data_IF_831599279444
#
_entry.id   IF_831599279444
#
_cell.length_a   1.000
_cell.length_b   1.000
_cell.length_c   1.000
_cell.angle_alpha   90.00
_cell.angle_beta   90.00
_cell.angle_gamma   90.00
#
_symmetry.space_group_name_H-M   'P 1'
#
loop_
_entity.id
_entity.type
_entity.pdbx_description
1 polymer ?
#
# COMPACT_ATOMS: atom_id res chain seq x y z
N UNK A 1 -8.35 -13.17 66.01
CA UNK A 1 -8.81 -13.47 64.76
C UNK A 1 -7.85 -13.34 64.33
N UNK A 2 -7.32 -14.30 62.63
CA UNK A 2 -6.45 -14.09 62.13
C UNK A 2 -6.73 -13.92 60.58
N UNK A 3 -6.13 -13.05 59.95
CA UNK A 3 -5.95 -12.18 58.91
C UNK A 3 -5.18 -12.67 57.79
N UNK A 4 -5.49 -13.19 56.38
CA UNK A 4 -4.77 -13.81 55.47
C UNK A 4 -4.73 -12.57 54.59
N UNK A 5 -3.36 -11.90 53.94
CA UNK A 5 -3.70 -11.01 52.76
C UNK A 5 -3.42 -11.74 51.55
N UNK A 6 -3.44 -11.47 50.04
CA UNK A 6 -3.09 -12.55 49.39
C UNK A 6 -2.82 -11.07 48.44
N UNK A 7 -2.10 -10.27 47.63
CA UNK A 7 -1.72 -9.77 46.15
C UNK A 7 -2.09 -10.62 45.19
N UNK A 8 -2.95 -9.96 44.25
CA UNK A 8 -3.02 -10.78 43.01
C UNK A 8 -2.49 -9.75 41.88
N UNK A 9 -1.72 -9.95 41.87
CA UNK A 9 -0.83 -8.83 40.18
C UNK A 9 -1.21 -9.55 38.98
N UNK A 10 -2.64 -8.81 37.98
CA UNK A 10 -3.03 -9.19 36.55
C UNK A 10 -2.09 -8.44 35.51
N UNK A 11 -1.49 -9.08 35.05
CA UNK A 11 -0.18 -9.09 33.87
C UNK A 11 -1.05 -9.51 32.80
N UNK A 12 -1.17 -8.33 31.72
CA UNK A 12 -1.14 -8.79 30.19
C UNK A 12 -0.93 -7.75 29.40
N UNK A 13 -0.30 -8.43 28.17
CA UNK A 13 0.10 -7.47 27.17
C UNK A 13 -1.15 -6.88 26.06
N UNK A 14 -0.78 -5.97 25.59
CA UNK A 14 -0.84 -4.44 24.96
C UNK A 14 -1.39 -5.30 23.68
N UNK A 15 -3.11 -4.64 23.22
CA UNK A 15 -2.57 -4.89 21.33
C UNK A 15 -1.69 -4.18 20.80
N UNK A 16 -1.38 -5.42 19.30
CA UNK A 16 -0.73 -5.03 18.56
C UNK A 16 -1.49 -4.41 17.52
N UNK A 17 -1.40 -2.76 17.19
CA UNK A 17 -2.54 -2.27 16.22
C UNK A 17 -1.77 -2.27 15.01
N UNK A 18 -2.26 -2.33 13.56
CA UNK A 18 -1.77 -1.56 12.51
C UNK A 18 -2.89 -0.86 11.67
N UNK A 19 -2.07 -0.43 10.76
CA UNK A 19 -3.23 0.55 9.56
C UNK A 19 -2.76 0.57 8.22
N UNK A 20 -3.30 0.38 7.47
CA UNK A 20 -2.79 0.87 6.06
C UNK A 20 -3.77 1.41 5.13
N UNK A 21 -3.78 2.07 4.31
CA UNK A 21 -4.88 2.63 3.42
C UNK A 21 -4.51 1.72 2.00
N UNK A 22 -5.72 1.13 1.45
CA UNK A 22 -5.22 0.44 0.32
C UNK A 22 -6.67 1.26 -0.49
N UNK A 23 -6.15 0.61 -2.27
CA UNK A 23 -6.81 1.30 -3.28
C UNK A 23 -7.48 0.13 -3.46
N UNK A 24 -8.91 0.44 -3.15
CA UNK A 24 -9.88 -0.45 -3.63
C UNK A 24 -10.48 -0.49 -4.91
N UNK A 25 -10.61 -1.22 -5.68
CA UNK A 25 -10.36 -1.85 -7.45
C UNK A 25 -9.45 -1.48 -8.31
N UNK A 26 -9.93 -1.25 -9.45
CA UNK A 26 -8.65 -0.77 -10.32
C UNK A 26 -8.35 0.57 -10.72
N UNK A 27 -8.87 1.73 -9.79
CA UNK A 27 -8.41 3.10 -10.23
C UNK A 27 -7.54 3.68 -9.42
N UNK A 28 -6.25 3.76 -9.88
CA UNK A 28 -5.08 4.31 -9.23
C UNK A 28 -5.00 5.31 -8.46
N UNK A 29 -4.18 6.25 -7.47
CA UNK A 29 -4.75 6.83 -7.20
C UNK A 29 -3.69 8.46 -7.52
N UNK A 30 -3.13 7.78 -8.98
CA UNK A 30 -2.61 8.95 -9.70
C UNK A 30 -3.66 9.13 -10.74
N UNK A 31 -3.77 9.98 -11.46
CA UNK A 31 -4.77 10.86 -12.91
C UNK A 31 -3.32 11.44 -13.71
N UNK A 32 -3.28 10.99 -14.76
CA UNK A 32 -3.11 11.56 -16.12
C UNK A 32 -3.68 13.11 -16.70
N UNK A 33 -3.45 13.99 -16.52
CA UNK A 33 -4.08 15.21 -17.10
C UNK A 33 -3.71 15.31 -18.57
N UNK A 34 -4.31 15.56 -19.91
CA UNK A 34 -3.91 15.83 -21.41
C UNK A 34 -4.30 17.33 -21.19
N UNK A 35 -3.48 17.98 -20.92
CA UNK A 35 -4.04 19.77 -21.15
C UNK A 35 -4.93 19.62 -22.74
N UNK A 36 -3.93 19.30 -23.73
CA UNK A 36 -5.26 19.38 -25.07
C UNK A 36 -6.00 19.29 -25.20
N UNK A 37 -6.70 18.13 -24.34
CA UNK A 37 -7.97 18.05 -24.21
C UNK A 37 -9.02 18.01 -22.80
N UNK A 38 -8.10 18.35 -22.13
CA UNK A 38 -9.10 19.34 -20.85
C UNK A 38 -9.47 17.64 -20.01
N UNK A 39 -8.86 16.52 -20.02
CA UNK A 39 -9.21 15.38 -19.34
C UNK A 39 -8.15 14.92 -18.74
N UNK A 40 -8.70 13.80 -17.93
CA UNK A 40 -8.05 13.16 -16.62
C UNK A 40 -8.28 11.74 -17.15
N UNK A 41 -7.21 10.86 -17.08
CA UNK A 41 -7.12 9.54 -16.69
C UNK A 41 -6.48 8.85 -15.52
N UNK A 42 -7.80 7.74 -14.93
CA UNK A 42 -8.75 7.69 -14.75
C UNK A 42 -9.48 9.18 -14.65
N UNK A 43 -11.16 9.17 -15.03
CA UNK A 43 -11.54 10.43 -14.32
C UNK A 43 -12.27 10.02 -12.93
N UNK A 44 -12.00 10.58 -12.29
CA UNK A 44 -12.67 10.40 -10.87
C UNK A 44 -13.94 11.13 -10.53
N UNK A 45 -14.29 12.07 -11.42
CA UNK A 45 -15.42 12.15 -11.33
C UNK A 45 -16.63 11.24 -12.11
N UNK A 46 -15.98 10.29 -12.99
CA UNK A 46 -16.79 9.56 -13.43
C UNK A 46 -16.57 7.63 -13.14
N UNK A 47 -15.68 7.42 -12.65
CA UNK A 47 -14.85 6.51 -11.98
C UNK A 47 -14.18 6.79 -10.87
N UNK A 48 -14.97 6.63 -9.62
CA UNK A 48 -14.21 7.04 -8.45
C UNK A 48 -13.05 6.53 -7.77
N UNK A 49 -12.23 7.01 -7.39
CA UNK A 49 -11.46 6.53 -6.45
C UNK A 49 -11.54 5.95 -5.05
N UNK A 50 -11.44 4.80 -4.51
CA UNK A 50 -11.49 4.42 -3.74
C UNK A 50 -10.63 3.86 -2.16
N UNK A 51 -10.69 4.52 -1.74
CA UNK A 51 -9.61 4.00 -0.83
C UNK A 51 -9.94 3.48 1.00
N UNK A 52 -9.62 2.35 1.21
CA UNK A 52 -9.90 2.00 2.17
C UNK A 52 -8.81 1.59 3.51
N UNK A 53 -9.03 2.46 4.73
CA UNK A 53 -8.06 1.76 5.56
C UNK A 53 -8.20 1.01 6.17
N UNK A 54 -7.31 0.35 6.61
CA UNK A 54 -7.30 -1.52 6.64
C UNK A 54 -6.85 -1.45 8.37
N UNK A 55 -7.82 -1.77 8.98
CA UNK A 55 -7.60 -1.24 10.76
C UNK A 55 -7.03 -2.59 11.26
N UNK A 56 -6.41 -3.30 11.84
CA UNK A 56 -6.36 -4.28 12.84
C UNK A 56 -5.68 -4.31 14.09
N UNK A 57 -6.15 -4.71 14.75
CA UNK A 57 -5.98 -5.58 16.26
C UNK A 57 -5.05 -7.43 16.82
N UNK A 58 -4.39 -7.21 17.17
CA UNK A 58 -3.90 -8.58 17.25
C UNK A 58 -3.50 -8.52 18.59
N UNK A 59 -4.23 -9.44 18.95
CA UNK A 59 -3.87 -10.01 20.61
C UNK A 59 -2.88 -10.97 20.47
N UNK A 60 -1.51 -10.55 21.08
CA UNK A 60 -0.37 -11.72 21.15
C UNK A 60 -0.06 -12.47 22.01
N UNK A 61 -1.43 -12.86 22.79
CA UNK A 61 -1.57 -13.56 24.29
C UNK A 61 -2.66 -14.70 23.44
N UNK A 62 -3.96 -14.42 22.66
CA UNK A 62 -5.33 -14.87 22.71
C UNK A 62 -4.65 -16.03 21.38
N UNK A 63 -5.10 -16.88 21.68
CA UNK A 63 -5.50 -18.34 20.59
C UNK A 63 -6.60 -18.00 19.69
N UNK A 64 -7.27 -16.82 19.60
CA UNK A 64 -8.30 -16.15 18.25
C UNK A 64 -7.70 -15.03 18.30
N UNK A 65 -7.12 -14.53 17.63
CA UNK A 65 -6.64 -13.10 17.14
C UNK A 65 -7.81 -12.58 16.67
N UNK A 66 -7.62 -10.92 17.09
CA UNK A 66 -8.98 -9.90 16.74
C UNK A 66 -9.00 -9.39 15.05
N UNK A 67 -8.17 -9.53 14.71
CA UNK A 67 -8.02 -9.00 13.13
C UNK A 67 -8.67 -7.80 13.10
N UNK A 68 -9.80 -7.53 12.00
CA UNK A 68 -10.01 -6.38 11.38
C UNK A 68 -10.89 -5.78 12.37
N UNK A 69 -10.65 -4.63 12.92
CA UNK A 69 -11.51 -3.71 13.84
C UNK A 69 -12.64 -2.42 13.02
N UNK A 70 -12.16 -2.46 12.07
CA UNK A 70 -13.02 -1.41 11.39
C UNK A 70 -14.39 -0.56 11.62
N UNK A 71 -15.54 -1.88 11.69
CA UNK A 71 -16.67 -2.00 12.66
C UNK A 71 -16.79 -1.36 13.43
N UNK A 72 -15.55 -1.36 14.30
CA UNK A 72 -15.25 -1.01 15.67
C UNK A 72 -15.00 0.36 16.09
N UNK A 73 -14.33 1.18 14.88
CA UNK A 73 -13.87 2.43 14.83
C UNK A 73 -14.96 2.93 15.67
N UNK A 74 -13.68 3.77 16.47
CA UNK A 74 -14.96 5.43 16.68
C UNK A 74 -13.83 6.64 16.25
N UNK A 75 -14.70 7.96 16.79
CA UNK A 75 -14.23 9.26 16.64
C UNK A 75 -13.53 9.01 14.93
N UNK A 76 -14.19 8.52 14.06
CA UNK A 76 -13.32 8.78 12.79
C UNK A 76 -13.64 10.12 12.02
N UNK A 77 -12.43 10.27 11.34
CA UNK A 77 -12.17 11.28 10.72
C UNK A 77 -11.20 11.31 9.23
N UNK A 78 -11.68 11.88 8.36
CA UNK A 78 -10.95 11.83 7.09
C UNK A 78 -10.81 13.50 6.99
N UNK A 79 -9.37 13.91 6.60
CA UNK A 79 -8.71 15.24 6.00
C UNK A 79 -8.28 15.44 4.89
N UNK A 80 -8.50 16.14 4.58
CA UNK A 80 -7.90 16.22 2.64
C UNK A 80 -6.89 17.71 3.82
N UNK A 81 -5.54 17.15 2.50
CA UNK A 81 -4.74 18.90 2.84
C UNK A 81 -4.39 18.72 1.27
N UNK A 82 -3.84 20.11 1.26
CA UNK A 82 -3.73 20.35 -0.17
C UNK A 82 -2.54 21.73 0.28
N UNK A 83 -0.93 21.26 -0.05
CA UNK A 83 -0.17 22.25 0.04
C UNK A 83 -0.65 21.80 1.98
N UNK A 84 -0.33 23.47 2.87
CA UNK A 84 -0.23 23.67 4.06
C UNK A 84 -1.26 23.34 4.78
N UNK A 85 -2.58 23.98 3.92
CA UNK A 85 -4.45 23.73 4.32
C UNK A 85 -4.82 22.37 4.23
N UNK A 86 -5.34 22.25 5.78
CA UNK A 86 -5.71 20.86 6.16
C UNK A 86 -7.52 20.87 6.72
N UNK A 87 -8.39 20.47 5.93
CA UNK A 87 -9.49 20.67 5.89
C UNK A 87 -10.10 19.13 6.09
N UNK A 88 -11.53 19.31 7.40
CA UNK A 88 -12.12 17.83 7.55
C UNK A 88 -12.96 17.97 6.64
N UNK A 89 -12.91 16.68 5.96
CA UNK A 89 -13.78 15.88 5.10
C UNK A 89 -15.46 15.83 5.97
N UNK A 90 -16.54 16.39 5.25
CA UNK A 90 -17.97 16.17 6.10
C UNK A 90 -18.82 16.14 5.67
N UNK A 91 -19.66 15.28 5.28
CA UNK A 91 -21.11 15.09 4.46
C UNK A 91 -21.50 15.81 3.41
N UNK A 92 -21.23 16.79 3.68
CA UNK A 92 -21.26 18.25 3.13
C UNK A 92 -20.61 18.16 2.23
N UNK A 93 -19.22 17.77 2.12
CA UNK A 93 -17.87 17.72 0.89
C UNK A 93 -18.76 17.20 -0.23
N UNK A 94 -19.18 17.57 -1.34
CA UNK A 94 -19.79 16.62 -2.22
C UNK A 94 -18.79 15.53 -3.02
N UNK A 95 -17.54 16.27 -3.30
CA UNK A 95 -16.64 15.86 -3.57
C UNK A 95 -16.11 14.39 -2.66
N UNK A 96 -16.39 13.79 -1.86
CA UNK A 96 -16.39 12.87 -1.33
C UNK A 96 -17.67 12.12 -0.58
N UNK A 97 -17.48 10.51 -0.10
CA UNK A 97 -18.38 9.86 0.71
C UNK A 97 -17.91 9.18 1.15
N UNK A 98 -17.94 8.36 2.52
CA UNK A 98 -17.04 8.20 3.82
C UNK A 98 -18.50 6.93 4.10
N UNK A 99 -18.24 6.14 4.05
CA UNK A 99 -18.57 4.52 4.87
C UNK A 99 -18.57 4.78 6.43
N UNK A 100 -19.58 4.84 7.07
CA UNK A 100 -19.58 5.19 8.36
C UNK A 100 -20.19 4.16 9.41
N UNK A 101 -20.42 3.07 8.84
CA UNK A 101 -20.63 1.45 9.08
C UNK A 101 -20.40 0.38 8.49
N UNK A 102 -20.40 -0.87 9.20
CA UNK A 102 -19.89 -2.28 8.87
C UNK A 102 -18.64 -2.28 8.37
N UNK A 103 -18.17 -3.34 7.73
CA UNK A 103 -16.92 -4.12 7.73
C UNK A 103 -16.06 -2.84 6.80
N UNK A 104 -16.54 -2.40 6.15
CA UNK A 104 -16.26 -1.55 5.26
C UNK A 104 -16.46 0.49 5.75
N UNK A 105 -16.17 0.14 7.55
CA UNK A 105 -16.07 1.07 7.96
C UNK A 105 -15.21 2.46 8.12
N UNK A 106 -15.14 3.47 7.51
CA UNK A 106 -13.83 4.27 6.89
C UNK A 106 -13.53 4.40 5.67
N UNK A 107 -14.00 3.52 4.77
CA UNK A 107 -13.81 3.75 3.69
C UNK A 107 -14.03 4.96 3.07
N UNK A 108 -13.22 5.62 2.06
CA UNK A 108 -13.39 6.81 1.16
C UNK A 108 -13.95 7.09 0.22
N UNK A 109 -14.18 7.48 -0.84
CA UNK A 109 -14.94 7.42 -2.45
C UNK A 109 -14.31 8.61 -2.49
N UNK A 110 -13.39 8.99 -3.50
CA UNK A 110 -13.32 10.54 -3.73
C UNK A 110 -13.91 10.54 -5.21
N UNK A 111 -14.68 11.07 -5.49
CA UNK A 111 -15.35 11.64 -6.83
C UNK A 111 -14.98 12.84 -7.33
N UNK A 112 -14.15 13.78 -6.83
CA UNK A 112 -13.56 14.97 -7.71
C UNK A 112 -11.80 14.22 -8.49
N UNK A 113 -11.56 15.10 -9.73
CA UNK A 113 -10.45 15.40 -10.22
C UNK A 113 -9.29 16.47 -9.46
N UNK A 114 -7.72 15.53 -9.25
CA UNK A 114 -6.96 16.89 -8.85
C UNK A 114 -5.92 17.36 -9.81
N UNK A 115 -5.39 18.56 -9.16
CA UNK A 115 -4.50 19.35 -10.32
C UNK A 115 -3.46 18.82 -10.39
N UNK A 116 -2.88 19.13 -11.01
CA UNK A 116 -1.24 18.42 -11.17
C UNK A 116 -0.66 19.26 -10.59
N UNK A 117 -1.11 20.63 -10.29
CA UNK A 117 -0.12 21.91 -9.29
C UNK A 117 -0.79 21.57 -7.99
N UNK A 118 -1.43 20.89 -7.73
CA UNK A 118 -2.29 21.16 -5.96
C UNK A 118 -2.45 19.36 -5.55
N UNK A 119 -1.60 18.52 -5.46
CA UNK A 119 -1.72 16.90 -4.90
C UNK A 119 -2.75 17.21 -3.84
N UNK A 120 -3.31 16.37 -3.75
CA UNK A 120 -4.16 16.17 -2.49
C UNK A 120 -3.50 14.95 -1.37
N UNK A 121 -3.58 15.34 -0.29
CA UNK A 121 -3.35 14.37 0.83
C UNK A 121 -4.25 14.07 1.65
N UNK A 122 -5.27 12.54 2.04
CA UNK A 122 -6.19 11.94 2.20
C UNK A 122 -5.51 11.16 3.31
N UNK A 123 -5.76 12.38 4.91
CA UNK A 123 -5.79 11.87 6.06
C UNK A 123 -6.38 10.92 7.23
N UNK A 124 -6.60 9.74 7.13
CA UNK A 124 -7.19 9.12 8.08
C UNK A 124 -6.82 9.45 9.55
N UNK A 125 -8.39 9.04 10.55
CA UNK A 125 -7.93 9.23 11.95
C UNK A 125 -9.19 8.47 12.81
N UNK A 126 -8.95 7.39 13.50
CA UNK A 126 -9.70 7.11 14.26
C UNK A 126 -9.24 6.36 15.20
N UNK A 127 -10.00 6.10 15.99
CA UNK A 127 -9.85 5.57 17.74
C UNK A 127 -10.42 3.94 17.51
N UNK A 128 -9.76 3.12 18.57
CA UNK A 128 -10.18 1.78 19.05
C UNK A 128 -9.79 1.63 20.46
N UNK A 129 -11.06 1.44 21.00
CA UNK A 129 -10.94 1.35 22.63
C UNK A 129 -10.73 -0.78 23.01
N UNK A 130 -9.98 -0.93 23.28
CA UNK A 130 -9.75 -2.35 23.21
C UNK A 130 -10.75 -3.18 24.54
N UNK A 131 -11.88 -3.68 24.00
CA UNK A 131 -12.59 -4.44 25.02
C UNK A 131 -12.58 -4.93 26.10
N UNK A 132 -11.04 -5.57 26.22
CA UNK A 132 -10.70 -6.12 27.75
C UNK A 132 -10.25 -5.13 28.64
N UNK A 133 -9.32 -3.76 28.12
CA UNK A 133 -9.25 -2.65 29.19
C UNK A 133 -9.36 -1.46 29.54
N UNK A 134 -10.07 -1.06 28.21
CA UNK A 134 -10.82 0.28 27.70
C UNK A 134 -9.69 1.18 27.04
N UNK A 135 -8.50 0.87 27.42
CA UNK A 135 -7.13 1.33 27.03
C UNK A 135 -7.44 1.71 25.08
N UNK A 136 -7.24 3.28 25.35
CA UNK A 136 -8.27 3.78 23.67
C UNK A 136 -6.54 3.71 22.60
N UNK A 137 -6.60 2.95 21.64
CA UNK A 137 -5.62 3.14 20.23
C UNK A 137 -6.13 4.10 19.42
N UNK A 138 -5.05 4.83 18.60
CA UNK A 138 -5.56 5.41 17.67
C UNK A 138 -4.46 5.20 16.21
N UNK A 139 -5.19 5.34 15.32
CA UNK A 139 -5.32 5.07 13.94
C UNK A 139 -4.85 5.94 13.13
N UNK A 140 -3.22 6.31 12.82
CA UNK A 140 -3.21 8.02 11.65
C UNK A 140 -2.44 7.27 10.71
N UNK A 141 -3.14 7.44 9.30
CA UNK A 141 -2.57 7.01 8.21
C UNK A 141 -2.97 8.43 7.29
N UNK A 142 -2.07 8.16 6.02
CA UNK A 142 -1.96 9.49 4.83
C UNK A 142 -2.26 8.85 3.29
N UNK A 143 -2.89 9.04 2.34
CA UNK A 143 -2.39 8.61 1.11
C UNK A 143 -2.16 9.96 0.10
N UNK A 144 -1.24 9.80 -0.66
CA UNK A 144 -1.36 10.96 -1.69
C UNK A 144 -2.25 10.52 -2.55
N UNK A 145 -3.07 11.48 -3.32
CA UNK A 145 -3.48 11.44 -4.76
C UNK A 145 -3.04 12.81 -5.44
N UNK A 146 -2.65 12.18 -6.39
CA UNK A 146 -1.95 13.12 -7.54
C UNK A 146 -2.16 13.09 -8.77
N UNK A 147 -1.98 14.13 -10.20
CA UNK A 147 -2.24 14.49 -10.97
C UNK A 147 -1.05 14.60 -11.39
N UNK A 148 -0.78 14.10 -12.80
CA UNK A 148 1.03 14.67 -13.61
C UNK A 148 -0.05 14.82 -15.09
N UNK A 149 1.17 16.02 -15.89
CA UNK A 149 0.76 16.07 -17.12
C UNK A 149 0.98 15.00 -18.06
N UNK A 150 -0.19 14.73 -18.75
CA UNK A 150 -0.14 13.89 -19.83
C UNK A 150 0.70 13.99 -21.24
N UNK A 151 1.53 14.96 -21.34
CA UNK A 151 2.62 15.36 -22.21
C UNK A 151 3.74 14.70 -21.95
N UNK A 152 4.15 14.54 -20.61
CA UNK A 152 5.51 13.71 -20.00
C UNK A 152 4.79 12.47 -19.21
N UNK A 153 3.70 11.42 -19.98
CA UNK A 153 3.64 10.51 -18.95
C UNK A 153 4.73 9.91 -18.06
N UNK A 154 4.87 10.42 -16.67
CA UNK A 154 6.04 9.46 -16.54
C UNK A 154 5.43 8.07 -16.15
N UNK A 155 6.41 6.44 -16.57
CA UNK A 155 6.31 5.71 -16.41
C UNK A 155 6.16 5.34 -14.51
N UNK A 156 4.76 4.74 -13.97
CA UNK A 156 4.62 4.63 -13.04
C UNK A 156 4.92 2.50 -12.56
N UNK A 157 5.84 2.56 -12.24
CA UNK A 157 6.17 1.13 -11.55
C UNK A 157 5.58 0.56 -10.31
N UNK A 158 4.59 -0.41 -10.34
CA UNK A 158 3.77 -1.22 -10.07
C UNK A 158 4.32 -2.48 -9.63
N UNK A 159 4.57 -3.30 -8.31
CA UNK A 159 4.57 -5.14 -8.04
C UNK A 159 3.48 -4.81 -7.03
N UNK A 160 3.15 -5.97 -7.96
CA UNK A 160 1.68 -6.56 -7.56
C UNK A 160 1.73 -7.58 -6.61
N UNK A 161 2.36 -7.34 -5.28
CA UNK A 161 2.39 -8.25 -3.82
C UNK A 161 2.14 -7.30 -3.39
N UNK A 162 1.59 -7.93 -2.13
CA UNK A 162 1.40 -6.70 -0.71
C UNK A 162 3.13 -6.11 -0.38
N UNK A 163 3.18 -5.50 0.46
CA UNK A 163 4.42 -4.44 0.93
C UNK A 163 5.30 -5.00 1.63
N UNK A 164 4.47 -6.08 2.12
CA UNK A 164 4.97 -7.31 2.90
C UNK A 164 4.77 -9.07 2.70
N UNK A 165 5.58 -9.58 2.11
CA UNK A 165 5.25 -10.86 1.54
C UNK A 165 5.44 -11.28 3.14
N UNK A 166 5.05 -12.45 3.83
CA UNK A 166 5.02 -13.28 4.89
C UNK A 166 5.01 -14.91 4.23
N UNK A 167 6.26 -14.91 3.94
CA UNK A 167 6.51 -16.11 3.25
C UNK A 167 7.24 -17.21 4.14
N UNK A 168 7.12 -18.54 4.54
CA UNK A 168 7.64 -19.44 5.62
C UNK A 168 7.77 -20.61 4.36
N UNK A 169 9.01 -21.01 3.66
CA UNK A 169 9.74 -22.07 3.17
C UNK A 169 9.60 -23.10 3.48
N UNK A 170 9.30 -23.35 4.77
CA UNK A 170 8.74 -25.07 5.56
C UNK A 170 6.91 -25.20 5.52
N UNK A 171 6.41 -24.11 5.27
CA UNK A 171 5.00 -23.74 5.36
C UNK A 171 4.73 -23.90 3.89
N UNK A 172 4.81 -23.19 2.96
CA UNK A 172 4.48 -23.01 1.62
C UNK A 172 5.34 -23.59 0.34
N UNK A 173 4.87 -24.57 0.00
CA UNK A 173 5.88 -25.69 -0.37
C UNK A 173 5.94 -25.51 -2.01
N UNK A 174 5.27 -24.21 -2.31
CA UNK A 174 5.23 -23.43 -3.56
C UNK A 174 6.12 -22.19 -3.99
N UNK A 175 6.90 -21.97 -4.66
CA UNK A 175 7.93 -20.96 -5.21
C UNK A 175 6.42 -19.60 -4.63
N UNK A 176 7.64 -18.43 -3.99
CA UNK A 176 6.87 -17.21 -4.51
C UNK A 176 7.25 -16.48 -5.57
N UNK A 177 6.05 -15.79 -6.42
CA UNK A 177 6.43 -14.73 -7.09
C UNK A 177 6.46 -13.69 -7.17
N UNK A 178 6.73 -12.50 -7.32
CA UNK A 178 6.47 -11.05 -7.79
C UNK A 178 6.64 -10.65 -8.74
N UNK A 179 5.85 -9.92 -9.36
CA UNK A 179 5.58 -9.19 -10.80
C UNK A 179 5.30 -7.89 -10.56
N UNK A 180 6.34 -6.69 -11.29
CA UNK A 180 6.64 -6.13 -11.96
C UNK A 180 5.68 -5.38 -12.91
N UNK A 181 4.71 -4.85 -13.10
CA UNK A 181 4.07 -3.40 -14.47
C UNK A 181 4.72 -2.11 -14.03
N UNK A 182 4.85 -1.84 -15.44
CA UNK A 182 4.86 -0.66 -16.04
C UNK A 182 4.11 0.02 -16.65
N UNK A 183 3.63 0.87 -16.12
CA UNK A 183 2.36 2.22 -16.79
C UNK A 183 2.93 3.33 -17.21
N UNK A 184 2.41 3.74 -18.48
CA UNK A 184 2.17 4.80 -18.51
C UNK A 184 1.27 5.47 -19.65
N UNK A 185 0.70 6.45 -18.17
CA UNK A 185 -1.03 6.59 -18.20
C UNK A 185 -1.60 5.52 -17.48
N UNK A 186 -2.49 5.04 -18.80
CA UNK A 186 -3.24 4.43 -18.56
C UNK A 186 -2.82 2.97 -19.40
N UNK A 187 -1.95 3.06 -19.77
CA UNK A 187 -1.71 1.90 -20.92
C UNK A 187 -0.30 1.47 -20.36
N UNK A 188 -0.54 -0.28 -20.14
CA UNK A 188 0.73 -1.08 -19.62
C UNK A 188 1.22 -1.76 -20.93
N UNK A 189 3.13 -1.49 -20.30
CA UNK A 189 3.77 -0.78 -21.23
C UNK A 189 4.82 -2.32 -21.14
N UNK A 190 4.43 -3.55 -19.95
CA UNK A 190 5.58 -4.22 -19.15
C UNK A 190 5.78 -5.01 -20.76
N UNK A 191 4.95 -5.45 -21.59
CA UNK A 191 4.98 -6.46 -22.82
C UNK A 191 5.74 -5.98 -23.91
N UNK A 192 5.67 -4.69 -24.31
CA UNK A 192 5.78 -4.19 -24.71
C UNK A 192 7.41 -4.09 -25.74
N UNK A 193 8.19 -4.82 -24.98
CA UNK A 193 9.51 -4.59 -25.09
C UNK A 193 10.45 -3.46 -25.16
N UNK A 194 9.19 -2.21 -25.08
CA UNK A 194 9.74 -1.06 -24.58
C UNK A 194 10.78 -0.83 -23.40
N UNK A 195 10.32 -1.77 -22.31
CA UNK A 195 11.13 -1.14 -20.98
C UNK A 195 11.65 -2.42 -20.53
N UNK A 196 12.77 -2.46 -19.84
CA UNK A 196 13.81 -3.30 -19.15
C UNK A 196 13.32 -3.65 -17.51
N UNK A 197 13.36 -4.53 -16.96
CA UNK A 197 13.30 -4.55 -15.59
C UNK A 197 14.74 -5.30 -14.59
N UNK A 198 15.05 -4.60 -13.85
CA UNK A 198 16.47 -4.52 -13.31
C UNK A 198 15.91 -5.02 -11.48
N UNK A 199 16.28 -5.72 -11.32
CA UNK A 199 15.87 -6.35 -9.07
C UNK A 199 17.38 -6.44 -8.49
N UNK A 200 16.81 -5.88 -7.66
CA UNK A 200 18.11 -5.72 -6.46
C UNK A 200 17.51 -6.19 -5.11
N UNK A 201 18.54 -6.61 -4.70
CA UNK A 201 18.42 -6.75 -2.71
C UNK A 201 18.81 -5.55 -2.17
N UNK A 202 17.94 -5.08 -1.12
CA UNK A 202 18.76 -4.03 -0.46
C UNK A 202 19.11 -4.45 0.91
N UNK A 203 20.88 -4.30 0.81
CA UNK A 203 21.69 -4.92 1.70
C UNK A 203 21.35 -4.10 3.41
N UNK A 204 21.74 -4.55 4.54
CA UNK A 204 21.78 -3.67 5.21
C UNK A 204 22.42 -2.20 5.77
N UNK A 205 23.62 -2.32 4.53
CA UNK A 205 24.49 -1.01 4.57
C UNK A 205 23.49 0.08 3.89
N UNK A 206 22.20 -0.34 3.13
CA UNK A 206 21.67 0.60 2.67
C UNK A 206 22.31 0.54 0.55
N UNK A 207 23.15 -0.62 0.08
CA UNK A 207 23.33 -0.62 -0.65
C UNK A 207 22.55 -1.52 -1.74
N UNK A 208 22.46 -1.32 -3.02
CA UNK A 208 21.62 -2.53 -3.50
C UNK A 208 22.30 -3.77 -4.62
N UNK A 209 21.93 -4.74 -4.14
CA UNK A 209 23.08 -5.68 -4.78
C UNK A 209 21.90 -6.17 -5.57
N UNK A 210 22.63 -6.57 -7.17
CA UNK A 210 21.85 -6.82 -8.61
C UNK A 210 21.32 -8.46 -8.30
N UNK A 211 20.26 -8.70 -8.59
CA UNK A 211 19.85 -10.06 -8.64
C UNK A 211 19.90 -10.73 -10.03
N UNK A 212 20.81 -11.40 -10.71
CA UNK A 212 20.57 -11.72 -11.64
C UNK A 212 20.20 -13.55 -12.43
N UNK A 213 19.65 -13.38 -13.42
CA UNK A 213 19.32 -14.79 -13.42
C UNK A 213 20.63 -15.74 -13.42
N UNK A 214 20.61 -16.72 -13.21
CA UNK A 214 21.76 -18.29 -13.46
C UNK A 214 23.25 -18.10 -12.41
N UNK A 215 23.60 -16.76 -11.97
CA UNK A 215 24.37 -16.18 -11.08
C UNK A 215 24.66 -17.04 -9.83
N UNK A 216 24.93 -18.50 -9.70
CA UNK A 216 25.37 -18.89 -8.07
C UNK A 216 24.26 -18.99 -7.23
N UNK A 217 23.49 -17.86 -7.22
CA UNK A 217 22.24 -17.78 -6.57
C UNK A 217 20.77 -18.94 -6.73
N UNK A 218 20.45 -20.15 -6.26
CA UNK A 218 19.44 -20.93 -6.87
C UNK A 218 18.49 -20.51 -5.88
N UNK A 219 18.12 -19.36 -5.02
CA UNK A 219 17.28 -19.45 -4.22
C UNK A 219 16.26 -18.74 -4.56
N UNK A 220 16.86 -17.23 -5.38
CA UNK A 220 16.03 -16.44 -6.34
C UNK A 220 16.63 -16.09 -7.62
N UNK A 221 15.65 -16.47 -8.68
CA UNK A 221 16.07 -15.78 -10.12
C UNK A 221 15.07 -14.82 -10.58
N UNK A 222 15.25 -13.88 -11.53
CA UNK A 222 14.10 -13.34 -12.63
C UNK A 222 14.02 -13.93 -13.61
N UNK A 223 12.41 -14.36 -13.74
CA UNK A 223 12.24 -15.39 -14.87
C UNK A 223 11.05 -14.20 -15.42
N UNK A 224 10.93 -14.71 -16.52
CA UNK A 224 9.85 -14.13 -18.02
C UNK A 224 10.98 -13.74 -18.78
N UNK A 225 10.42 -13.62 -19.86
CA UNK A 225 10.50 -13.22 -21.44
C UNK A 225 11.35 -11.73 -21.24
N UNK A 226 10.60 -10.66 -20.33
CA UNK A 226 10.91 -9.28 -20.04
C UNK A 226 11.36 -8.92 -18.70
N UNK A 227 12.00 -10.51 -17.83
CA UNK A 227 12.31 -9.80 -16.65
C UNK A 227 11.55 -8.89 -15.73
N UNK A 228 10.14 -8.85 -15.98
CA UNK A 228 9.33 -8.06 -14.94
C UNK A 228 8.84 -9.36 -13.84
N UNK A 229 9.42 -10.27 -13.69
CA UNK A 229 9.57 -11.57 -12.81
C UNK A 229 9.90 -11.86 -12.00
N UNK A 230 9.71 -11.31 -10.15
CA UNK A 230 11.00 -12.22 -9.68
C UNK A 230 10.45 -13.13 -8.87
N UNK A 231 11.27 -13.87 -8.54
CA UNK A 231 10.75 -15.62 -7.91
C UNK A 231 12.04 -15.87 -7.09
N UNK A 232 11.07 -16.09 -5.89
CA UNK A 232 11.68 -16.59 -4.46
C UNK A 232 11.92 -18.16 -4.18
N UNK A 233 13.10 -18.94 -4.43
CA UNK A 233 12.52 -20.47 -4.49
C UNK A 233 12.01 -20.88 -2.81
N UNK A 234 11.56 -21.96 -2.94
CA UNK A 234 11.31 -22.62 -1.35
C UNK A 234 12.38 -23.03 -0.93
N UNK A 235 13.50 -23.11 -1.07
CA UNK A 235 15.13 -23.64 -0.34
C UNK A 235 15.40 -21.98 -0.14
N UNK A 236 15.07 -21.14 0.02
CA UNK A 236 15.67 -20.19 0.91
C UNK A 236 15.36 -19.87 2.14
N UNK A 237 16.58 -20.24 2.94
CA UNK A 237 16.17 -19.93 4.35
C UNK A 237 17.55 -19.02 4.70
N UNK A 238 16.63 -17.78 5.17
CA UNK A 238 17.26 -16.89 5.61
C UNK A 238 17.02 -15.53 5.91
N UNK A 239 17.68 -14.20 6.33
CA UNK A 239 17.28 -13.80 7.05
C UNK A 239 15.51 -12.41 6.03
N UNK A 240 15.12 -11.65 6.75
CA UNK A 240 14.49 -10.87 5.77
C UNK A 240 14.93 -9.96 4.98
N UNK A 241 14.27 -9.89 3.38
CA UNK A 241 15.06 -9.44 2.88
C UNK A 241 13.80 -8.28 2.16
N UNK A 242 14.92 -7.04 1.96
CA UNK A 242 13.80 -6.23 0.89
C UNK A 242 14.12 -6.04 -0.66
N UNK A 243 13.55 -6.73 -1.22
CA UNK A 243 13.69 -6.44 -2.88
C UNK A 243 13.04 -5.08 -3.54
N UNK A 244 14.16 -4.24 -4.33
CA UNK A 244 13.57 -3.28 -5.15
C UNK A 244 13.53 -3.87 -6.52
N UNK A 245 12.92 -3.14 -7.33
CA UNK A 245 12.49 -4.13 -8.41
C UNK A 245 12.77 -1.80 -9.49
N UNK A 246 13.48 -2.15 -10.13
CA UNK A 246 13.74 -0.70 -11.04
C UNK A 246 13.38 -0.97 -12.16
N UNK A 247 12.91 -0.29 -13.02
CA UNK A 247 12.26 -0.15 -14.48
C UNK A 247 13.26 1.12 -15.37
N UNK A 248 13.48 0.14 -16.55
CA UNK A 248 13.65 1.66 -17.91
C UNK A 248 12.66 1.43 -19.09
N UNK A 249 12.26 3.02 -19.23
CA UNK A 249 10.95 2.73 -20.22
C UNK A 249 11.57 3.97 -21.60
N UNK A 250 11.54 2.81 -22.76
CA UNK A 250 11.81 4.25 -24.19
C UNK A 250 11.07 4.30 -24.98
N UNK A 251 10.47 5.21 -24.82
CA UNK A 251 8.67 5.54 -25.97
C UNK A 251 9.56 5.57 -27.37
N UNK A 252 10.72 6.55 -27.32
CA UNK A 252 11.37 6.79 -28.54
C UNK A 252 12.72 6.42 -28.69
N UNK A 253 13.42 5.08 -28.17
CA UNK A 253 14.41 4.67 -28.60
C UNK A 253 15.57 5.34 -27.31
N UNK A 254 15.80 6.72 -26.50
CA UNK A 254 15.82 6.57 -25.37
C UNK A 254 15.75 6.26 -24.06
N UNK A 255 16.82 5.50 -23.33
CA UNK A 255 15.85 4.22 -22.34
C UNK A 255 15.92 5.53 -20.91
N UNK A 256 15.16 5.96 -19.77
CA UNK A 256 15.32 6.46 -18.92
C UNK A 256 14.60 5.46 -17.86
N UNK A 257 15.40 5.72 -16.64
CA UNK A 257 15.54 5.08 -15.57
C UNK A 257 14.62 5.37 -14.62
N UNK A 258 13.49 4.61 -14.38
CA UNK A 258 12.59 5.19 -13.22
C UNK A 258 12.70 3.93 -12.24
N UNK A 259 12.65 4.58 -11.31
CA UNK A 259 12.79 3.88 -9.59
C UNK A 259 12.08 4.13 -8.86
#
# INVERSE_FOLDING_TARGET
MATKQRKIEINYRLLQTSCNIEVVGSVPDMQVYQADKAEYTPDYTLTPLVLFPRCNATDPEAVTKIGAVNSRLTNMKWYERIGTTRTLITSTNTGYSITESGDSKGQITMKKNVTVLKPVTLEFYAEYADTRTGQLFTFQMSCLVRAVDGTDAIPVLTIDSPSTLDWNPVRDITAQTITAKLMVGDTDVTATGKCKFFWYRLLSTGALEAITTGAGDNDWEVVSLNKNVYKIDRNYIGDDITIVCKATYAASGTCLLYT
#
